data_IF_821521360109
#
_entry.id   IF_821521360109
#
_cell.length_a   1.000
_cell.length_b   1.000
_cell.length_c   1.000
_cell.angle_alpha   90.00
_cell.angle_beta   90.00
_cell.angle_gamma   90.00
#
_symmetry.space_group_name_H-M   'P 1'
#
loop_
_entity.id
_entity.type
_entity.pdbx_description
1 polymer ?
#
# COMPACT_ATOMS: atom_id res chain seq x y z
N UNK A 1 2.33 18.27 -14.11
CA UNK A 1 2.99 17.80 -13.40
C UNK A 1 4.18 17.74 -12.14
N UNK A 2 4.56 17.15 -11.46
CA UNK A 2 4.83 17.99 -10.18
C UNK A 2 3.43 17.86 -9.31
N UNK A 3 2.94 16.79 -8.72
CA UNK A 3 1.59 16.97 -7.82
C UNK A 3 2.10 15.82 -6.66
N UNK A 4 2.89 16.25 -5.59
CA UNK A 4 3.51 15.09 -5.20
C UNK A 4 2.29 14.79 -4.33
N UNK A 5 1.03 16.14 -3.80
CA UNK A 5 -0.05 15.95 -3.02
C UNK A 5 -1.40 14.89 -3.26
N UNK A 6 -0.90 14.50 -4.65
CA UNK A 6 -1.95 13.45 -5.21
C UNK A 6 -1.61 11.93 -4.48
N UNK A 7 -0.54 12.29 -3.44
CA UNK A 7 -0.47 11.00 -2.54
C UNK A 7 -1.67 10.93 -1.47
N UNK A 8 -1.63 12.10 -0.87
CA UNK A 8 -2.42 12.53 0.09
C UNK A 8 -4.22 12.57 -0.49
N UNK A 9 -4.49 12.92 -1.58
CA UNK A 9 -5.92 13.22 -1.80
C UNK A 9 -6.06 11.60 -2.28
N UNK A 10 -5.80 10.72 -2.97
CA UNK A 10 -6.18 10.03 -4.04
C UNK A 10 -4.73 8.69 -3.82
N UNK A 11 -4.60 8.01 -2.58
CA UNK A 11 -3.37 7.23 -2.29
C UNK A 11 -3.73 5.82 -2.60
N UNK A 12 -5.47 5.32 -3.31
CA UNK A 12 -5.79 4.23 -3.68
C UNK A 12 -5.83 3.92 -5.30
N UNK A 13 -5.74 5.52 -5.89
CA UNK A 13 -5.78 5.41 -7.49
C UNK A 13 -4.72 6.03 -7.92
N UNK A 14 -4.86 7.50 -8.14
CA UNK A 14 -3.70 8.20 -8.38
C UNK A 14 -2.13 8.48 -8.30
N UNK A 15 -2.32 8.48 -6.91
CA UNK A 15 -1.27 8.23 -5.67
C UNK A 15 -0.28 7.14 -5.88
N UNK A 16 -0.53 6.11 -6.37
CA UNK A 16 0.67 4.92 -6.86
C UNK A 16 2.06 5.67 -7.10
N UNK A 17 2.98 4.78 -5.86
CA UNK A 17 4.18 5.26 -5.87
C UNK A 17 4.82 4.73 -6.90
N UNK A 18 4.93 3.38 -7.18
CA UNK A 18 5.52 2.65 -8.10
C UNK A 18 4.69 1.03 -8.27
N UNK A 19 5.02 0.52 -9.35
CA UNK A 19 4.25 -0.89 -9.51
C UNK A 19 5.54 -1.79 -10.09
N UNK A 20 5.51 -3.02 -9.82
CA UNK A 20 6.41 -3.60 -9.69
C UNK A 20 5.92 -5.25 -10.08
N UNK A 21 7.30 -5.91 -10.48
CA UNK A 21 6.66 -7.51 -10.97
C UNK A 21 7.41 -8.51 -10.08
N UNK A 22 6.11 -9.47 -9.53
CA UNK A 22 6.51 -9.95 -8.22
C UNK A 22 7.45 -11.54 -9.23
N UNK A 23 8.77 -11.45 -8.35
CA UNK A 23 9.41 -12.36 -8.72
C UNK A 23 8.96 -13.69 -8.73
N UNK A 24 8.45 -13.56 -7.06
CA UNK A 24 7.61 -14.52 -5.76
C UNK A 24 6.25 -14.54 -5.85
N UNK A 25 5.19 -15.33 -5.92
CA UNK A 25 3.97 -14.69 -5.28
C UNK A 25 3.55 -15.31 -3.78
N UNK A 26 4.67 -16.23 -3.53
CA UNK A 26 4.69 -16.87 -1.81
C UNK A 26 5.05 -15.71 -1.34
N UNK A 27 5.51 -14.48 -1.19
CA UNK A 27 5.63 -13.39 -0.64
C UNK A 27 4.47 -12.97 -0.23
N UNK A 28 3.36 -12.91 -0.66
CA UNK A 28 2.25 -13.03 -0.41
C UNK A 28 1.38 -12.76 0.74
N UNK A 29 1.87 -13.99 1.09
CA UNK A 29 1.24 -15.08 2.17
C UNK A 29 2.31 -13.93 4.02
N UNK A 30 3.44 -13.32 3.33
CA UNK A 30 3.81 -12.84 5.16
C UNK A 30 3.74 -11.27 4.94
N UNK A 31 2.82 -10.48 3.68
CA UNK A 31 2.07 -9.33 4.07
C UNK A 31 0.50 -9.58 5.28
N UNK A 32 -0.01 -8.43 5.98
CA UNK A 32 -0.86 -8.34 6.59
C UNK A 32 -2.24 -8.16 5.44
N UNK A 33 -2.84 -8.90 6.19
CA UNK A 33 -4.52 -8.47 5.30
C UNK A 33 -5.12 -7.43 5.58
N UNK A 34 -6.32 -7.48 5.14
CA UNK A 34 -6.61 -5.49 5.95
C UNK A 34 -6.98 -5.36 7.36
N UNK A 35 -7.74 -6.49 7.81
CA UNK A 35 -7.99 -6.40 9.39
C UNK A 35 -6.95 -6.60 10.39
N UNK A 36 -5.93 -7.30 9.59
CA UNK A 36 -4.83 -7.46 10.60
C UNK A 36 -3.90 -5.88 10.45
N UNK A 37 -3.64 -5.35 9.45
CA UNK A 37 -3.35 -4.05 9.32
C UNK A 37 -3.90 -2.98 9.99
N UNK A 38 -5.44 -3.37 9.71
CA UNK A 38 -6.18 -1.73 10.92
C UNK A 38 -5.82 -2.09 12.51
N UNK A 39 -5.76 -3.53 12.88
CA UNK A 39 -5.24 -3.82 14.34
C UNK A 39 -4.36 -3.44 14.52
N UNK A 40 -2.84 -3.35 13.72
CA UNK A 40 -1.94 -3.17 14.28
C UNK A 40 -1.82 -1.15 14.25
N UNK A 41 -2.53 -0.45 13.31
CA UNK A 41 -2.70 0.84 13.55
C UNK A 41 -3.14 1.40 14.59
N UNK A 42 -4.29 0.58 15.23
CA UNK A 42 -5.10 1.02 16.69
C UNK A 42 -4.47 0.58 17.38
N UNK A 43 -2.89 -0.39 17.63
CA UNK A 43 -2.49 -0.36 18.82
C UNK A 43 -1.37 0.53 18.97
N UNK A 44 -1.34 1.81 18.54
CA UNK A 44 -0.39 3.03 19.13
C UNK A 44 -0.69 4.24 18.61
#
# INVERSE_FOLDING_TARGET
VDKPGTVNSSPFKEGWIIKVKLSNKGELSSLLDSDAYAKECEKH
#
